data_IF_300775300940
#
_entry.id   IF_300775300940
#
_cell.length_a   1.000
_cell.length_b   1.000
_cell.length_c   1.000
_cell.angle_alpha   90.00
_cell.angle_beta   90.00
_cell.angle_gamma   90.00
#
_symmetry.space_group_name_H-M   'P 1'
#
loop_
_entity.id
_entity.type
_entity.pdbx_description
1 polymer ?
#
# COMPACT_ATOMS: atom_id res chain seq x y z
N UNK A 1 4.79 26.44 5.79
CA UNK A 1 3.97 24.69 5.63
C UNK A 1 4.06 24.20 4.50
N UNK A 2 4.77 23.54 4.38
CA UNK A 2 5.24 23.32 2.47
C UNK A 2 4.11 22.45 2.32
N UNK A 3 3.71 22.73 0.89
CA UNK A 3 2.72 21.98 0.25
C UNK A 3 2.29 20.32 0.49
N UNK A 4 3.58 19.19 0.70
CA UNK A 4 3.84 18.03 1.30
C UNK A 4 2.91 18.01 2.48
N UNK A 5 3.04 18.88 3.69
CA UNK A 5 2.62 19.13 5.12
C UNK A 5 0.68 19.38 4.40
N UNK A 6 0.47 20.46 4.03
CA UNK A 6 -1.12 20.26 3.95
C UNK A 6 -1.54 19.63 3.05
N UNK A 7 -0.66 18.43 1.92
CA UNK A 7 -1.69 17.67 1.81
C UNK A 7 -1.61 16.14 2.49
N UNK A 8 -0.74 16.21 3.30
CA UNK A 8 -0.67 15.26 4.51
C UNK A 8 -1.48 15.37 5.40
N UNK A 9 -1.97 16.54 5.83
CA UNK A 9 -2.59 17.54 6.50
C UNK A 9 -4.51 17.14 5.62
N UNK A 10 -4.39 17.51 4.78
CA UNK A 10 -5.56 17.38 4.15
C UNK A 10 -6.23 15.70 4.01
N UNK A 11 -5.13 14.85 3.78
CA UNK A 11 -5.61 13.44 3.63
C UNK A 11 -5.64 12.86 5.53
N UNK A 12 -4.94 13.38 6.33
CA UNK A 12 -5.66 13.17 7.50
C UNK A 12 -6.61 13.04 7.58
N UNK A 13 -7.72 13.60 7.50
CA UNK A 13 -9.19 13.54 7.60
C UNK A 13 -9.47 11.99 6.93
N UNK A 14 -8.89 11.68 6.43
CA UNK A 14 -9.52 10.10 5.56
C UNK A 14 -9.18 9.24 6.47
N UNK A 15 -9.93 7.68 6.55
CA UNK A 15 -9.67 6.36 6.98
C UNK A 15 -8.33 6.09 6.23
N UNK A 16 -7.36 6.29 5.84
CA UNK A 16 -5.75 5.80 5.19
C UNK A 16 -5.62 4.87 6.49
N UNK A 17 -5.03 5.01 7.65
CA UNK A 17 -4.47 4.56 8.78
C UNK A 17 -5.64 3.49 9.36
N UNK A 18 -6.84 3.87 9.45
CA UNK A 18 -7.51 3.02 9.36
C UNK A 18 -7.55 1.95 8.69
N UNK A 19 -7.83 1.99 7.48
CA UNK A 19 -7.34 1.18 5.91
C UNK A 19 -5.81 -0.17 5.96
N UNK A 20 -4.72 1.19 6.91
CA UNK A 20 -3.52 -0.06 6.93
C UNK A 20 -4.10 -1.14 8.00
N UNK A 21 -4.55 -0.52 9.07
CA UNK A 21 -5.14 -1.37 10.45
C UNK A 21 -5.69 -2.15 9.78
N UNK A 22 -7.02 -2.40 9.31
CA UNK A 22 -8.04 -3.33 8.63
C UNK A 22 -6.77 -4.71 8.18
N UNK A 23 -6.04 -4.15 7.06
CA UNK A 23 -5.58 -4.67 6.04
C UNK A 23 -4.53 -5.47 6.55
N UNK A 24 -3.98 -4.84 7.79
CA UNK A 24 -3.07 -5.66 8.53
C UNK A 24 -3.53 -7.05 9.58
N UNK A 25 -4.65 -6.50 9.91
CA UNK A 25 -5.17 -7.04 10.80
C UNK A 25 -5.54 -8.65 9.98
N UNK A 26 -6.22 -8.24 8.83
CA UNK A 26 -6.32 -9.26 7.80
C UNK A 26 -4.83 -10.28 7.47
N UNK A 27 -3.76 -9.57 7.17
CA UNK A 27 -2.82 -10.25 7.49
C UNK A 27 -2.52 -11.02 7.81
N UNK A 28 -2.19 -10.88 9.48
CA UNK A 28 -2.48 -11.48 10.41
C UNK A 28 -3.31 -13.01 11.01
N UNK A 29 -4.62 -12.71 10.47
CA UNK A 29 -5.32 -14.01 10.64
C UNK A 29 -4.91 -14.70 10.09
N UNK A 30 -4.60 -14.76 8.41
CA UNK A 30 -4.07 -15.34 7.46
C UNK A 30 -2.64 -16.33 7.80
N UNK A 31 -1.83 -15.44 8.21
CA UNK A 31 -0.59 -15.94 8.52
C UNK A 31 -0.60 -16.62 9.98
N UNK A 32 -1.51 -16.51 11.04
CA UNK A 32 -1.82 -17.08 12.42
C UNK A 32 -2.79 -18.42 11.65
N UNK A 33 -3.86 -18.53 11.24
CA UNK A 33 -4.18 -19.67 10.19
C UNK A 33 -3.68 -20.94 9.22
N UNK A 34 -2.18 -19.71 8.55
CA UNK A 34 -1.00 -20.89 8.18
C UNK A 34 -0.77 -21.36 8.98
N UNK A 35 0.12 -21.05 10.26
CA UNK A 35 0.71 -21.20 11.17
C UNK A 35 0.11 -22.64 11.92
N UNK A 36 -0.92 -22.49 12.38
CA UNK A 36 -2.05 -23.11 13.00
C UNK A 36 -1.81 -24.36 11.88
N UNK A 37 -2.47 -24.31 10.90
CA UNK A 37 -2.71 -25.42 9.98
C UNK A 37 -1.41 -26.54 9.69
N UNK A 38 -0.14 -25.98 9.52
CA UNK A 38 0.78 -26.07 9.21
C UNK A 38 1.21 -26.71 10.59
N UNK A 39 1.10 -26.63 11.79
CA UNK A 39 1.51 -26.97 13.04
C UNK A 39 0.79 -28.73 13.33
N UNK A 40 -0.54 -28.35 13.02
CA UNK A 40 -1.46 -29.65 13.10
C UNK A 40 -1.21 -30.76 11.89
N UNK A 41 -0.45 -30.47 10.69
CA UNK A 41 -0.54 -31.42 9.76
C UNK A 41 1.19 -32.00 9.75
N UNK A 42 2.09 -30.56 10.30
CA UNK A 42 3.24 -31.37 10.03
C UNK A 42 3.84 -31.61 11.75
N UNK A 43 2.86 -31.36 12.83
CA UNK A 43 3.11 -32.44 14.05
C UNK A 43 2.40 -33.93 14.13
N UNK A 44 2.23 -34.38 12.10
CA UNK A 44 1.99 -35.79 11.94
C UNK A 44 2.94 -36.46 11.42
N UNK A 45 4.42 -35.80 11.58
CA UNK A 45 5.23 -36.86 11.43
C UNK A 45 6.15 -36.00 9.78
N UNK A 46 5.48 -35.12 9.49
CA UNK A 46 6.33 -34.48 8.23
C UNK A 46 7.09 -33.77 8.19
N UNK A 47 8.46 -33.53 6.84
CA UNK A 47 9.50 -32.58 7.52
C UNK A 47 8.76 -30.93 7.36
N UNK A 48 8.75 -29.97 8.24
CA UNK A 48 8.36 -28.88 8.47
C UNK A 48 8.80 -27.62 7.31
N UNK A 49 8.03 -27.14 7.02
CA UNK A 49 8.05 -26.28 5.54
C UNK A 49 7.89 -24.81 5.95
N UNK A 50 8.74 -24.16 5.41
CA UNK A 50 8.80 -22.58 5.40
C UNK A 50 7.57 -21.98 5.15
N UNK A 51 6.44 -21.32 6.02
CA UNK A 51 5.46 -20.32 5.77
C UNK A 51 5.86 -19.30 4.70
N UNK A 52 5.34 -18.92 3.51
CA UNK A 52 5.68 -18.22 3.09
C UNK A 52 5.44 -16.41 3.77
N UNK A 53 5.99 -15.85 3.22
CA UNK A 53 5.38 -13.87 3.70
C UNK A 53 4.43 -13.57 2.82
N UNK A 54 4.30 -13.87 1.38
CA UNK A 54 3.62 -13.61 0.58
C UNK A 54 2.56 -14.47 0.38
N UNK A 55 1.37 -13.61 0.65
CA UNK A 55 0.03 -14.09 0.54
C UNK A 55 -1.34 -13.30 -0.52
N UNK A 56 -2.24 -13.70 -0.87
CA UNK A 56 -3.04 -13.09 -1.28
C UNK A 56 -3.33 -11.59 -0.56
N UNK A 57 -3.56 -11.85 0.69
CA UNK A 57 -3.99 -10.26 1.13
C UNK A 57 -2.84 -8.93 1.33
N UNK A 58 -1.57 -9.60 1.10
CA UNK A 58 -0.55 -8.58 1.14
C UNK A 58 -0.88 -7.88 -0.23
N UNK A 59 -0.99 -8.81 -1.25
CA UNK A 59 -1.15 -8.49 -2.93
C UNK A 59 -2.07 -7.38 -3.06
N UNK A 60 -3.60 -7.69 -2.39
CA UNK A 60 -4.67 -7.04 -2.25
C UNK A 60 -4.41 -5.81 -1.83
N UNK A 61 -3.52 -5.89 -0.59
CA UNK A 61 -3.35 -4.96 0.66
C UNK A 61 -2.66 -3.29 -0.41
N UNK A 62 -1.69 -3.82 -1.00
CA UNK A 62 -0.75 -3.01 -1.99
C UNK A 62 -1.83 -2.59 -2.75
N UNK A 63 -2.65 -3.29 -3.46
CA UNK A 63 -3.52 -2.67 -4.60
C UNK A 63 -4.84 -1.82 -4.04
N UNK A 64 -5.18 -2.10 -3.23
CA UNK A 64 -6.19 -1.85 -2.80
C UNK A 64 -5.85 0.15 -1.85
N UNK A 65 -4.55 -0.32 -1.15
CA UNK A 65 -4.09 1.20 -0.32
C UNK A 65 -3.78 1.97 -1.58
N UNK A 66 -3.25 1.41 -2.27
CA UNK A 66 -2.54 2.39 -3.55
C UNK A 66 -3.85 3.06 -4.05
N UNK A 67 -4.81 2.48 -4.75
CA UNK A 67 -6.11 2.70 -5.54
C UNK A 67 -6.92 4.06 -4.69
N UNK A 68 -6.95 3.31 -3.48
CA UNK A 68 -7.58 4.36 -2.32
C UNK A 68 -6.61 5.80 -1.95
N UNK A 69 -5.45 5.84 -1.99
CA UNK A 69 -4.72 7.10 -1.55
C UNK A 69 -4.45 7.87 -3.06
N UNK A 70 -5.03 7.38 -4.14
CA UNK A 70 -4.95 7.92 -5.50
C UNK A 70 -6.28 8.38 -5.65
N UNK A 71 -7.27 8.02 -5.58
CA UNK A 71 -8.44 8.77 -5.67
C UNK A 71 -8.37 9.77 -4.59
N UNK A 72 -7.87 9.82 -3.57
CA UNK A 72 -8.38 10.74 -2.42
C UNK A 72 -6.98 11.60 -2.12
N UNK A 73 -5.99 11.60 -3.17
CA UNK A 73 -4.90 12.51 -3.65
C UNK A 73 -5.25 13.57 -4.51
N UNK A 74 -5.74 12.68 -6.10
CA UNK A 74 -6.10 13.49 -7.01
C UNK A 74 -7.31 13.76 -7.44
N UNK A 75 -8.62 13.25 -6.67
CA UNK A 75 -9.77 13.30 -6.61
C UNK A 75 -10.30 13.65 -5.63
N UNK A 76 -11.21 14.89 -6.39
CA UNK A 76 -12.24 15.48 -5.01
C UNK A 76 -13.84 15.63 -5.72
N UNK A 77 -14.72 15.09 -5.01
CA UNK A 77 -16.18 15.25 -5.46
C UNK A 77 -16.86 16.38 -4.89
N UNK A 78 -17.41 17.13 -6.27
CA UNK A 78 -17.53 18.46 -6.42
C UNK A 78 -19.19 18.65 -7.13
N UNK A 79 -20.44 18.86 -6.54
CA UNK A 79 -21.79 18.85 -6.59
C UNK A 79 -21.72 17.72 -7.35
N UNK A 80 -21.82 16.38 -6.87
CA UNK A 80 -21.68 14.95 -7.21
C UNK A 80 -20.94 14.69 -8.35
N UNK A 81 -19.84 15.20 -9.25
CA UNK A 81 -18.88 15.00 -9.97
C UNK A 81 -17.70 15.04 -9.48
N UNK A 82 -16.89 14.04 -9.81
CA UNK A 82 -15.45 13.48 -9.48
C UNK A 82 -14.53 14.50 -10.54
N UNK A 83 -13.72 15.16 -9.87
CA UNK A 83 -12.85 16.36 -10.04
C UNK A 83 -11.84 15.91 -10.05
N UNK A 84 -10.49 16.06 -10.95
CA UNK A 84 -9.03 16.24 -11.11
C UNK A 84 -8.34 17.57 -10.42
N UNK A 85 -7.78 17.17 -9.14
CA UNK A 85 -7.70 18.14 -8.06
C UNK A 85 -6.29 19.17 -8.83
N UNK A 86 -5.86 18.65 -9.66
CA UNK A 86 -4.38 19.15 -10.39
C UNK A 86 -4.52 20.27 -10.47
N UNK A 87 -5.47 20.80 -11.17
CA UNK A 87 -5.25 22.16 -11.59
C UNK A 87 -6.25 23.51 -10.64
N UNK A 88 -6.90 22.96 -9.62
CA UNK A 88 -7.57 24.09 -8.86
C UNK A 88 -6.43 24.45 -7.86
N UNK A 89 -5.04 24.45 -8.01
CA UNK A 89 -4.27 24.87 -7.24
C UNK A 89 -3.34 25.27 -8.60
N UNK A 90 -3.75 25.77 -9.83
CA UNK A 90 -2.53 26.57 -10.88
C UNK A 90 -2.82 28.06 -10.46
N UNK A 91 -3.25 28.56 -9.20
CA UNK A 91 -3.20 29.71 -8.51
C UNK A 91 -2.15 29.57 -7.31
N UNK A 92 -1.18 28.58 -7.16
CA UNK A 92 -0.08 28.35 -6.20
C UNK A 92 1.04 28.40 -7.50
N UNK A 93 2.20 29.06 -7.03
CA UNK A 93 3.62 28.92 -7.83
C UNK A 93 4.54 27.89 -7.88
N UNK A 94 3.24 26.63 -7.69
CA UNK A 94 4.32 25.34 -7.18
C UNK A 94 4.05 24.95 -8.92
N UNK A 95 5.26 23.84 -9.11
CA UNK A 95 5.45 23.26 -10.09
C UNK A 95 4.94 22.08 -10.17
N UNK A 96 4.21 22.04 -11.21
CA UNK A 96 3.43 20.37 -11.51
C UNK A 96 4.19 18.89 -10.92
N UNK A 97 5.36 19.24 -11.61
CA UNK A 97 6.61 18.46 -10.48
C UNK A 97 6.40 17.98 -9.29
N UNK A 98 6.13 19.09 -8.32
CA UNK A 98 6.54 19.06 -6.96
C UNK A 98 4.93 18.46 -6.23
N UNK A 99 4.08 18.56 -7.30
CA UNK A 99 2.65 18.49 -7.19
C UNK A 99 2.50 16.97 -7.08
N UNK A 100 3.10 16.28 -8.18
CA UNK A 100 2.71 15.16 -8.63
C UNK A 100 3.53 14.21 -7.26
N UNK A 101 4.85 14.73 -6.86
CA UNK A 101 6.06 14.35 -6.51
C UNK A 101 5.69 14.37 -4.50
N UNK A 102 4.86 15.14 -4.42
CA UNK A 102 4.32 15.41 -2.90
C UNK A 102 3.41 14.15 -2.79
N UNK A 103 2.61 13.73 -3.95
CA UNK A 103 1.19 13.46 -4.07
C UNK A 103 1.94 11.64 -3.60
N UNK A 104 2.40 11.92 -4.82
CA UNK A 104 3.37 9.97 -4.76
C UNK A 104 4.39 9.94 -3.65
N UNK A 105 4.99 11.29 -2.90
CA UNK A 105 5.25 10.70 -1.84
C UNK A 105 4.71 10.35 -0.08
N UNK A 106 3.73 10.99 -0.19
CA UNK A 106 2.38 10.48 0.59
C UNK A 106 2.10 8.40 0.32
N UNK A 107 1.50 8.29 -1.33
CA UNK A 107 1.56 6.84 -1.44
C UNK A 107 2.19 6.08 -0.97
N UNK A 108 3.92 6.11 -1.34
CA UNK A 108 4.78 5.46 -0.74
C UNK A 108 5.13 5.33 0.18
N UNK A 109 5.28 6.49 1.34
CA UNK A 109 5.22 6.02 2.47
C UNK A 109 4.23 5.84 3.30
N UNK A 110 2.84 6.05 3.15
CA UNK A 110 1.67 4.68 3.53
C UNK A 110 1.92 2.94 2.72
N UNK A 111 2.02 3.03 1.95
CA UNK A 111 2.92 1.59 1.51
C UNK A 111 4.25 0.95 1.80
N UNK A 112 4.72 2.14 2.59
CA UNK A 112 6.51 1.66 3.07
C UNK A 112 5.69 1.07 4.75
N UNK A 113 4.42 2.03 5.04
CA UNK A 113 4.20 2.12 6.56
C UNK A 113 3.39 0.62 7.03
N UNK A 114 2.76 0.43 6.00
CA UNK A 114 1.56 -1.26 5.60
C UNK A 114 2.93 -2.12 5.10
N UNK A 115 3.80 -2.58 4.02
CA UNK A 115 4.81 -3.34 4.43
C UNK A 115 5.62 -3.70 5.35
N UNK A 116 5.86 -2.36 5.62
CA UNK A 116 7.03 -2.85 7.91
C UNK A 116 5.82 -3.20 8.11
N UNK A 117 4.73 -2.63 8.51
CA UNK A 117 3.79 -4.09 9.50
C UNK A 117 3.54 -5.31 9.17
N UNK A 118 3.61 -5.60 7.65
CA UNK A 118 3.32 -7.00 7.61
C UNK A 118 4.51 -7.90 7.59
N UNK A 119 5.71 -7.41 7.62
CA UNK A 119 7.19 -7.56 7.90
C UNK A 119 6.61 -8.13 9.61
N UNK A 120 6.47 -7.00 10.04
CA UNK A 120 6.75 -6.87 11.78
C UNK A 120 5.75 -8.21 11.98
N UNK A 121 4.49 -8.05 11.44
CA UNK A 121 3.42 -9.49 11.90
C UNK A 121 3.77 -10.48 11.58
N UNK A 122 4.68 -10.85 10.39
CA UNK A 122 5.12 -12.07 10.33
C UNK A 122 6.40 -12.34 11.28
N UNK A 123 6.98 -11.37 11.08
CA UNK A 123 7.86 -12.23 11.83
C UNK A 123 7.49 -12.31 13.57
N UNK A 124 6.30 -11.46 14.12
CA UNK A 124 6.13 -11.58 15.40
C UNK A 124 5.47 -13.07 15.39
N UNK A 125 4.69 -13.35 14.92
CA UNK A 125 3.62 -14.40 14.39
C UNK A 125 4.62 -16.08 14.55
N UNK A 126 5.71 -15.81 13.50
CA UNK A 126 6.44 -17.07 13.70
C UNK A 126 6.87 -17.19 14.74
N UNK A 127 7.68 -16.27 16.16
CA UNK A 127 8.28 -15.85 16.97
C UNK A 127 7.20 -16.35 18.15
N UNK A 128 5.85 -15.78 18.47
CA UNK A 128 5.17 -16.20 19.13
C UNK A 128 4.55 -17.71 19.28
N UNK A 129 4.64 -18.32 17.60
CA UNK A 129 4.20 -19.70 18.06
C UNK A 129 5.78 -20.46 17.74
N UNK A 130 6.50 -20.08 17.93
CA UNK A 130 7.95 -21.04 18.19
C UNK A 130 8.20 -21.71 16.30
N UNK A 131 7.66 -20.77 15.27
CA UNK A 131 7.78 -21.37 14.17
C UNK A 131 9.09 -21.40 14.22
N UNK A 132 9.93 -22.49 13.55
CA UNK A 132 11.40 -22.11 13.43
C UNK A 132 12.04 -22.10 12.10
N UNK A 133 11.30 -22.79 11.09
CA UNK A 133 11.15 -23.12 9.66
C UNK A 133 11.00 -21.69 8.85
N UNK A 134 11.64 -20.71 8.79
CA UNK A 134 12.08 -19.48 8.26
C UNK A 134 13.07 -19.32 7.39
N UNK A 135 12.75 -19.20 6.28
CA UNK A 135 13.39 -19.31 5.16
C UNK A 135 13.28 -17.90 4.43
N UNK A 136 14.89 -17.41 5.24
CA UNK A 136 15.06 -16.26 4.71
C UNK A 136 15.36 -15.52 3.89
N UNK A 137 15.89 -16.32 2.61
CA UNK A 137 16.17 -16.08 0.91
C UNK A 137 14.84 -16.28 0.34
N UNK A 138 13.75 -17.03 0.64
CA UNK A 138 12.58 -17.31 -0.15
C UNK A 138 12.29 -15.37 0.53
N UNK A 139 11.90 -15.26 1.67
CA UNK A 139 11.04 -14.48 1.98
C UNK A 139 11.74 -12.84 1.04
N UNK A 140 13.16 -13.15 1.04
CA UNK A 140 14.00 -11.91 0.78
C UNK A 140 12.98 -11.63 -0.50
N UNK A 141 12.96 -12.89 -1.10
CA UNK A 141 12.77 -12.75 -3.02
C UNK A 141 10.75 -12.34 -3.15
N UNK A 142 10.06 -12.61 -2.15
CA UNK A 142 8.91 -12.13 -1.99
C UNK A 142 8.60 -10.57 -1.51
N UNK A 143 9.26 -10.24 -0.60
CA UNK A 143 9.43 -9.00 -0.60
C UNK A 143 9.79 -8.26 -1.58
N UNK A 144 11.01 -8.76 -2.22
CA UNK A 144 11.14 -7.82 -3.52
C UNK A 144 10.15 -8.24 -4.45
N UNK A 145 9.35 -9.17 -4.76
CA UNK A 145 7.92 -9.20 -5.92
C UNK A 145 6.94 -8.16 -5.10
N UNK A 146 6.80 -8.55 -4.03
CA UNK A 146 5.61 -7.29 -3.66
C UNK A 146 6.23 -5.86 -4.07
N UNK A 147 7.22 -5.73 -3.64
CA UNK A 147 7.73 -3.75 -3.73
C UNK A 147 7.82 -4.08 -5.61
N UNK A 148 8.71 -4.74 -6.20
CA UNK A 148 8.00 -4.35 -7.80
C UNK A 148 6.47 -4.80 -8.46
N UNK A 149 5.54 -5.07 -7.40
CA UNK A 149 4.30 -4.89 -8.03
C UNK A 149 3.72 -3.33 -7.66
N UNK A 150 4.45 -3.23 -6.96
CA UNK A 150 4.06 -1.22 -6.19
C UNK A 150 4.31 -0.69 -6.98
N UNK A 151 5.62 -0.56 -7.49
CA UNK A 151 6.75 0.36 -8.47
C UNK A 151 5.89 0.09 -9.38
N UNK A 152 5.26 -0.68 -10.25
CA UNK A 152 4.25 -1.43 -11.48
C UNK A 152 3.04 -0.26 -11.25
N UNK A 153 2.64 -0.53 -10.12
CA UNK A 153 0.91 0.03 -10.07
C UNK A 153 1.42 1.08 -9.54
N UNK A 154 1.98 2.02 -9.36
CA UNK A 154 2.67 2.91 -8.89
C UNK A 154 2.68 4.45 -10.11
N UNK A 155 3.49 3.58 -11.05
CA UNK A 155 3.90 3.50 -12.47
C UNK A 155 2.56 3.85 -13.27
N UNK A 156 1.62 2.82 -13.50
CA UNK A 156 0.47 2.84 -14.04
C UNK A 156 -0.10 4.05 -13.70
N UNK A 157 -0.90 4.22 -12.51
CA UNK A 157 -1.36 4.92 -11.86
C UNK A 157 -0.80 6.72 -12.22
N UNK A 158 0.40 7.01 -12.82
CA UNK A 158 1.15 8.17 -12.81
C UNK A 158 1.16 7.95 -14.41
N UNK A 159 0.67 7.47 -14.76
CA UNK A 159 0.72 7.60 -16.58
C UNK A 159 -1.29 7.99 -17.18
N UNK A 160 -2.11 7.59 -15.72
CA UNK A 160 -3.06 7.48 -15.77
C UNK A 160 -3.90 8.84 -15.38
N UNK A 161 -2.97 9.19 -14.06
CA UNK A 161 -3.74 10.54 -13.76
C UNK A 161 -2.67 11.81 -14.78
N UNK A 162 -1.45 11.51 -15.22
CA UNK A 162 -0.71 12.48 -16.24
C UNK A 162 -1.85 12.57 -17.84
N UNK A 163 -1.91 11.36 -18.53
CA UNK A 163 -3.52 11.32 -19.17
C UNK A 163 -4.86 12.51 -18.89
N UNK A 164 -5.30 12.30 -17.68
CA UNK A 164 -6.58 12.80 -17.12
C UNK A 164 -6.29 14.24 -16.82
N UNK A 165 -4.94 14.88 -16.27
CA UNK A 165 -4.31 16.38 -16.49
C UNK A 165 -3.90 16.56 -17.82
N UNK A 166 -3.87 16.27 -18.58
CA UNK A 166 -4.21 16.38 -19.99
C UNK A 166 -5.03 16.41 -20.93
N UNK A 167 -6.03 15.11 -20.87
CA UNK A 167 -7.25 15.71 -20.74
C UNK A 167 -8.17 16.82 -20.37
N UNK A 168 -8.38 17.26 -19.13
CA UNK A 168 -8.98 18.44 -18.20
C UNK A 168 -8.45 19.40 -19.27
N UNK A 169 -7.33 19.53 -19.87
CA UNK A 169 -6.74 20.98 -20.58
C UNK A 169 -7.09 21.12 -21.60
N UNK A 170 -8.70 19.76 -22.29
CA UNK A 170 -8.88 20.73 -23.81
C UNK A 170 -10.00 21.49 -23.12
N UNK A 171 -10.97 20.81 -21.85
CA UNK A 171 -11.95 21.14 -21.35
C UNK A 171 -12.04 22.43 -20.95
N UNK A 172 -10.96 23.27 -20.33
CA UNK A 172 -11.34 24.52 -19.79
C UNK A 172 -10.27 25.21 -20.75
#
# INVERSE_FOLDING_TARGET
MNYLENEKERIKYYYQKLLIGVLLFFYFVVIQSNVSSHKVIWGKGLDPKPISFINPIVVFGVIILTLYLNNHLFWIKEQGKRVFILRKYDTIPLSKKEMYSSKFKIIINNLLTFLLGDIIIYIGTMMFNSYLEIDILMNIVEILKVLLVSVILIGFLLIINLIQDNKTKREV
#
